data_IF_046877893336
#
_entry.id   IF_046877893336
#
_cell.length_a   1.000
_cell.length_b   1.000
_cell.length_c   1.000
_cell.angle_alpha   90.00
_cell.angle_beta   90.00
_cell.angle_gamma   90.00
#
_symmetry.space_group_name_H-M   'P 1'
#
loop_
_entity.id
_entity.type
_entity.pdbx_description
1 polymer ?
#
# COMPACT_ATOMS: atom_id res chain seq x y z
N UNK A 1 -22.94 1.63 18.64
CA UNK A 1 -22.22 0.32 18.00
C UNK A 1 -22.68 0.64 16.19
N UNK A 2 -21.80 2.15 15.69
CA UNK A 2 -21.52 2.60 14.53
C UNK A 2 -20.53 2.36 13.70
N UNK A 3 -19.47 2.09 14.33
CA UNK A 3 -18.03 1.96 13.73
C UNK A 3 -17.85 0.68 12.65
N UNK A 4 -18.89 -0.49 12.75
CA UNK A 4 -19.01 -1.35 11.60
C UNK A 4 -19.10 -0.96 10.25
N UNK A 5 -20.20 -0.28 9.90
CA UNK A 5 -20.42 0.47 8.47
C UNK A 5 -19.63 1.15 8.13
N UNK A 6 -18.86 2.47 8.46
CA UNK A 6 -17.74 3.42 8.24
C UNK A 6 -16.23 2.50 7.61
N UNK A 7 -15.59 1.58 8.83
CA UNK A 7 -14.59 0.78 8.16
C UNK A 7 -14.71 -0.19 7.41
N UNK A 8 -16.01 -0.47 6.91
CA UNK A 8 -15.95 -1.21 5.44
C UNK A 8 -16.52 -0.09 4.46
N UNK A 9 -16.77 0.45 4.43
CA UNK A 9 -16.57 1.74 3.24
C UNK A 9 -15.80 2.09 3.24
N UNK A 10 -14.45 2.58 4.09
CA UNK A 10 -12.89 3.00 4.32
C UNK A 10 -12.19 2.09 3.68
N UNK A 11 -12.61 0.73 3.34
CA UNK A 11 -12.04 -0.77 2.97
C UNK A 11 -11.74 -0.74 1.25
N UNK A 12 -13.62 0.02 1.04
CA UNK A 12 -13.85 -0.42 -0.54
C UNK A 12 -13.57 0.75 -1.01
N UNK A 13 -13.51 1.91 -0.44
CA UNK A 13 -12.92 3.18 -1.09
C UNK A 13 -11.19 2.79 -1.26
N UNK A 14 -10.18 2.46 -0.65
CA UNK A 14 -9.13 2.08 -0.54
C UNK A 14 -8.67 1.06 -1.82
N UNK A 15 -9.35 -0.12 -1.67
CA UNK A 15 -9.99 -1.26 -2.65
C UNK A 15 -9.40 -0.96 -4.12
N UNK A 16 -11.01 0.71 -4.28
CA UNK A 16 -11.08 1.10 -5.41
C UNK A 16 -10.02 2.06 -6.36
N UNK A 17 -9.45 2.84 -5.28
CA UNK A 17 -7.93 3.46 -5.68
C UNK A 17 -6.93 2.72 -6.12
N UNK A 18 -6.57 1.53 -4.77
CA UNK A 18 -5.46 0.24 -5.44
C UNK A 18 -6.03 -0.15 -7.24
N UNK A 19 -7.32 -0.63 -7.51
CA UNK A 19 -7.77 -0.75 -8.62
C UNK A 19 -7.24 0.11 -9.46
N UNK A 20 -7.75 0.99 -9.22
CA UNK A 20 -7.10 2.46 -10.37
C UNK A 20 -5.96 2.75 -10.53
N UNK A 21 -5.25 2.26 -9.11
CA UNK A 21 -3.54 2.99 -9.22
C UNK A 21 -2.81 1.40 -10.45
N UNK A 22 -3.51 0.64 -10.11
CA UNK A 22 -3.09 -0.47 -10.61
C UNK A 22 -3.15 -0.93 -12.34
N UNK A 23 -4.09 -0.14 -12.88
CA UNK A 23 -4.14 0.44 -13.95
C UNK A 23 -3.37 1.53 -14.59
N UNK A 24 -2.99 2.66 -14.09
CA UNK A 24 -3.04 3.87 -14.29
C UNK A 24 -1.25 4.27 -13.78
N UNK A 25 -0.70 3.55 -12.85
CA UNK A 25 0.90 3.89 -12.28
C UNK A 25 1.50 2.86 -13.16
N UNK A 26 2.99 3.35 -13.48
CA UNK A 26 3.70 2.96 -14.46
C UNK A 26 4.27 2.39 -12.74
N UNK A 27 4.05 1.03 -12.90
CA UNK A 27 5.00 -0.06 -11.82
C UNK A 27 6.55 -0.68 -12.44
N UNK A 28 6.96 0.19 -13.47
CA UNK A 28 8.38 -0.33 -14.07
C UNK A 28 8.95 1.08 -13.49
N UNK A 29 8.89 2.22 -13.01
CA UNK A 29 8.97 3.20 -12.45
C UNK A 29 9.32 3.35 -11.29
N UNK A 30 10.35 3.80 -10.46
CA UNK A 30 10.41 3.54 -8.69
C UNK A 30 9.45 4.15 -8.23
N UNK A 31 8.80 5.42 -8.37
CA UNK A 31 7.68 6.24 -7.64
C UNK A 31 6.49 5.59 -7.80
N UNK A 32 6.55 4.78 -9.24
CA UNK A 32 5.03 4.17 -9.27
C UNK A 32 4.81 3.14 -8.84
N UNK A 33 5.85 2.16 -8.65
CA UNK A 33 6.32 0.87 -7.58
C UNK A 33 5.66 1.27 -6.33
N UNK A 34 6.47 2.30 -5.52
CA UNK A 34 6.32 2.98 -4.30
C UNK A 34 4.92 3.50 -3.89
N UNK A 35 4.13 4.12 -4.99
CA UNK A 35 2.53 4.69 -4.65
C UNK A 35 1.98 3.18 -4.84
N UNK A 36 2.01 2.42 -5.59
CA UNK A 36 1.18 0.89 -5.33
C UNK A 36 1.61 0.22 -4.42
N UNK A 37 2.92 -0.34 -4.17
CA UNK A 37 2.78 -1.07 -2.90
C UNK A 37 2.90 -0.07 -1.42
N UNK A 38 2.47 1.30 -1.52
CA UNK A 38 1.51 1.70 -0.03
C UNK A 38 -0.10 1.66 0.02
N UNK A 39 -0.85 1.39 -1.48
CA UNK A 39 -1.37 1.25 -1.08
C UNK A 39 -1.87 -0.33 -1.33
N UNK A 40 -1.43 -0.97 -1.00
CA UNK A 40 -1.66 -2.89 -1.17
C UNK A 40 -0.99 -2.91 0.60
N UNK A 41 -0.27 -2.24 1.12
CA UNK A 41 -0.20 -2.18 2.38
C UNK A 41 -1.55 -1.54 3.14
N UNK A 42 -2.07 -0.73 3.03
CA UNK A 42 -3.08 0.24 3.53
C UNK A 42 -4.46 -0.70 3.75
N UNK A 43 -4.31 -1.18 2.08
CA UNK A 43 -5.85 -2.09 2.01
C UNK A 43 -5.69 -3.41 2.94
N UNK A 44 -4.72 -3.86 3.41
CA UNK A 44 -4.13 -5.08 3.84
C UNK A 44 -4.39 -4.86 5.45
N UNK A 45 -4.00 -3.45 6.17
CA UNK A 45 -4.17 -2.85 7.32
C UNK A 45 -5.78 -3.20 7.50
N UNK A 46 -6.18 -2.24 6.53
CA UNK A 46 -7.24 -2.25 7.13
C UNK A 46 -8.40 -2.98 7.08
N UNK A 47 -8.22 -4.34 6.43
CA UNK A 47 -8.55 -5.84 5.84
C UNK A 47 -8.52 -6.21 7.42
N UNK A 48 -7.44 -6.28 7.87
CA UNK A 48 -6.92 -7.30 9.03
C UNK A 48 -7.57 -6.05 10.31
N UNK A 49 -7.93 -4.73 10.12
CA UNK A 49 -8.90 -4.65 11.28
C UNK A 49 -9.96 -4.82 11.19
N UNK A 50 -10.90 -5.34 10.55
CA UNK A 50 -12.32 -5.67 10.26
C UNK A 50 -12.55 -6.34 11.35
N UNK A 51 -13.79 -6.36 11.92
CA UNK A 51 -14.37 -6.76 13.06
C UNK A 51 -14.61 -8.73 12.82
N UNK A 52 -14.77 -8.86 11.21
CA UNK A 52 -14.92 -9.99 11.11
C UNK A 52 -13.87 -11.03 11.20
N UNK A 53 -12.47 -10.26 11.32
CA UNK A 53 -11.00 -11.24 11.39
C UNK A 53 -10.59 -10.90 12.74
N UNK A 54 -11.24 -10.88 13.38
CA UNK A 54 -11.21 -10.09 14.71
C UNK A 54 -11.23 -12.09 15.22
N UNK A 55 -11.74 -12.99 14.84
CA UNK A 55 -11.85 -13.83 15.20
C UNK A 55 -11.42 -14.95 14.63
N UNK A 56 -10.71 -14.63 13.42
CA UNK A 56 -9.60 -15.31 12.43
C UNK A 56 -8.51 -14.98 12.55
N UNK A 57 -7.38 -15.25 13.57
CA UNK A 57 -6.50 -15.31 14.11
C UNK A 57 -4.88 -15.15 12.90
N UNK A 58 -5.15 -16.26 12.13
CA UNK A 58 -4.30 -16.67 11.03
C UNK A 58 -4.16 -15.75 10.00
N UNK A 59 -5.76 -15.79 9.62
CA UNK A 59 -5.90 -14.98 8.77
C UNK A 59 -5.89 -12.93 8.28
N UNK A 60 -5.73 -12.99 9.75
CA UNK A 60 -5.60 -11.51 10.37
C UNK A 60 -3.88 -11.22 10.43
N UNK A 61 -3.50 -12.60 10.74
CA UNK A 61 -1.81 -12.22 10.49
C UNK A 61 -0.90 -12.63 9.05
N UNK A 62 -1.46 -13.30 8.27
CA UNK A 62 -1.54 -13.55 6.65
C UNK A 62 -1.60 -11.51 6.11
N UNK A 63 -2.53 -11.16 6.62
CA UNK A 63 -3.01 -9.89 5.51
C UNK A 63 -1.76 -9.04 6.77
N UNK A 64 -1.58 -8.76 7.52
CA UNK A 64 -0.57 -8.16 8.75
C UNK A 64 0.88 -8.15 7.85
N UNK A 65 1.09 -9.51 7.45
CA UNK A 65 2.31 -10.19 6.63
C UNK A 65 2.55 -9.53 5.17
N UNK A 66 1.53 -9.69 4.68
CA UNK A 66 1.63 -8.76 3.54
C UNK A 66 1.74 -7.47 3.43
N UNK A 67 0.88 -7.11 4.38
CA UNK A 67 0.86 -5.02 4.52
C UNK A 67 2.73 -4.94 4.88
N UNK A 68 2.75 -5.81 5.74
CA UNK A 68 4.67 -5.52 6.23
C UNK A 68 5.59 -5.41 5.26
N UNK A 69 5.37 -6.91 3.87
CA UNK A 69 6.29 -6.72 2.63
C UNK A 69 5.75 -5.71 1.98
N UNK A 70 4.56 -5.13 1.83
CA UNK A 70 4.76 -4.36 0.83
C UNK A 70 4.89 -2.74 0.90
N UNK A 71 4.90 -2.57 2.58
CA UNK A 71 5.67 -1.34 2.97
C UNK A 71 7.31 -1.29 2.81
N UNK A 72 7.71 -2.98 3.15
CA UNK A 72 9.46 -2.74 2.31
C UNK A 72 9.75 -2.64 1.53
N UNK A 73 8.53 -2.71 0.31
CA UNK A 73 8.49 -2.49 -1.28
C UNK A 73 8.38 -1.54 -1.18
N UNK A 74 7.83 -0.29 -0.64
CA UNK A 74 7.43 0.94 -0.68
C UNK A 74 8.61 1.51 -0.50
N UNK A 75 9.36 1.07 0.69
CA UNK A 75 10.75 1.61 1.48
C UNK A 75 11.74 1.68 0.21
N UNK A 76 11.72 0.56 -0.15
CA UNK A 76 12.47 0.42 -1.19
C UNK A 76 13.23 0.96 -2.59
N UNK A 77 11.74 1.07 -2.68
CA UNK A 77 11.11 1.91 -4.32
C UNK A 77 11.46 3.38 -4.07
N UNK A 78 10.75 4.07 -2.90
CA UNK A 78 11.28 5.78 -3.11
C UNK A 78 12.81 5.57 -2.58
N UNK A 79 13.40 4.79 -1.82
CA UNK A 79 15.43 4.83 -1.90
C UNK A 79 15.64 5.28 -3.20
N UNK A 80 15.13 4.08 -4.11
CA UNK A 80 15.71 4.13 -5.58
C UNK A 80 15.08 5.44 -5.85
N UNK A 81 13.75 5.66 -6.04
CA UNK A 81 13.51 7.43 -6.78
C UNK A 81 14.29 8.03 -6.30
N UNK A 82 14.32 8.52 -5.47
CA UNK A 82 15.37 9.55 -4.41
C UNK A 82 16.99 9.56 -4.82
N UNK A 83 17.41 8.32 -5.29
CA UNK A 83 18.82 7.94 -5.52
C UNK A 83 18.59 8.82 -7.10
N UNK A 84 17.52 8.37 -7.81
CA UNK A 84 17.58 8.77 -9.31
C UNK A 84 17.28 10.39 -9.54
N UNK A 85 16.52 10.89 -8.24
CA UNK A 85 16.38 12.13 -8.16
C UNK A 85 17.59 12.91 -8.03
N UNK A 86 18.26 12.60 -6.89
CA UNK A 86 19.66 13.05 -6.75
C UNK A 86 20.93 13.08 -7.67
N UNK A 87 21.03 11.97 -8.89
CA UNK A 87 21.84 12.12 -9.38
C UNK A 87 21.65 12.78 -10.78
N UNK A 88 19.91 12.75 -10.99
CA UNK A 88 19.43 13.95 -12.12
C UNK A 88 19.81 15.09 -11.71
N UNK A 89 19.59 15.70 -10.52
CA UNK A 89 19.81 17.11 -9.82
C UNK A 89 21.45 17.18 -9.94
N UNK A 90 22.49 16.26 -10.01
CA UNK A 90 24.14 16.68 -10.06
C UNK A 90 24.10 17.28 -11.58
N UNK A 91 23.69 16.21 -12.35
CA UNK A 91 24.12 16.25 -13.97
C UNK A 91 23.66 17.86 -14.51
N UNK A 92 22.56 17.93 -13.84
CA UNK A 92 21.90 19.54 -14.62
C UNK A 92 22.48 20.30 -13.38
N UNK A 93 23.43 20.58 -12.79
CA UNK A 93 23.95 21.47 -11.63
C UNK A 93 25.95 21.58 -12.49
#
# INVERSE_FOLDING_TARGET
MTHTGESVLEADALEDVLATALRRVDRREALGEAQVAVLEAAVNIVRAGRPQLAQLPLERTELLREALGAVRAATVATGVALTYAHQTSRRLS
#
